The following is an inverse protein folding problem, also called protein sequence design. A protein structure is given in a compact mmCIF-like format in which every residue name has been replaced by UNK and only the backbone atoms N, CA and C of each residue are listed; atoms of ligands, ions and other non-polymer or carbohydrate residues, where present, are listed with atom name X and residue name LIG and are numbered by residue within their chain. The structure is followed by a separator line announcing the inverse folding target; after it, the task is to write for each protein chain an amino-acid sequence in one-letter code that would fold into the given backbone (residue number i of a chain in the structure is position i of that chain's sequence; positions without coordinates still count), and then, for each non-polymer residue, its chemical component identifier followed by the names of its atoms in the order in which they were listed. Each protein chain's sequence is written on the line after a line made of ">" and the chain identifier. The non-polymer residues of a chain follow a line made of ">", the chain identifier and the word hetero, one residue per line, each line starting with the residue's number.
data_IF_234431759511
#
_entry.id   IF_234431759511
#
_cell.length_a   1.000
_cell.length_b   1.000
_cell.length_c   1.000
_cell.angle_alpha   90.00
_cell.angle_beta   90.00
_cell.angle_gamma   90.00
#
_symmetry.space_group_name_H-M   'P 1'
#
loop_
_entity.id
_entity.type
_entity.pdbx_description
1 polymer ?
#
# COMPACT_ATOMS: atom_id res chain seq x y z
N UNK A 1 9.16 3.18 -55.27
CA UNK A 1 8.58 1.58 -54.55
C UNK A 1 7.83 2.11 -53.51
N UNK A 2 6.60 2.28 -53.34
CA UNK A 2 5.41 1.82 -52.15
C UNK A 2 5.88 2.35 -50.70
N UNK A 3 5.10 4.13 -50.59
CA UNK A 3 4.71 4.47 -49.34
C UNK A 3 3.25 4.65 -49.43
N UNK A 4 2.64 3.78 -49.04
CA UNK A 4 0.79 4.21 -48.48
C UNK A 4 -0.06 2.98 -47.98
N UNK A 5 -0.36 3.07 -47.50
CA UNK A 5 -1.92 2.31 -46.68
C UNK A 5 -1.92 0.90 -46.45
N UNK A 6 -1.56 1.20 -44.57
CA UNK A 6 -2.59 0.23 -43.85
C UNK A 6 -2.29 1.18 -42.67
N UNK A 7 -3.55 1.80 -41.90
CA UNK A 7 -5.35 1.48 -42.56
C UNK A 7 -5.74 0.95 -41.12
N UNK A 8 -5.84 1.44 -40.07
CA UNK A 8 -7.49 1.20 -38.96
C UNK A 8 -7.51 2.14 -38.10
N UNK A 9 -7.92 3.22 -38.09
CA UNK A 9 -9.39 3.57 -37.51
C UNK A 9 -9.25 2.86 -35.77
N UNK A 10 -8.69 3.89 -35.20
CA UNK A 10 -9.25 3.89 -34.05
C UNK A 10 -11.35 4.27 -33.92
N UNK A 11 -11.64 3.38 -33.87
CA UNK A 11 -13.17 3.36 -34.05
C UNK A 11 -13.93 3.15 -32.32
N UNK A 12 -13.62 4.18 -32.40
CA UNK A 12 -14.55 4.34 -30.90
C UNK A 12 -16.19 4.04 -31.08
N UNK A 13 -16.36 3.00 -31.78
CA UNK A 13 -17.71 2.88 -31.56
C UNK A 13 -18.69 2.54 -30.52
N UNK A 14 -19.35 3.77 -30.19
CA UNK A 14 -20.04 4.39 -28.59
C UNK A 14 -21.30 3.47 -28.65
N UNK A 15 -21.68 2.79 -28.36
CA UNK A 15 -23.16 2.32 -28.79
C UNK A 15 -23.48 1.24 -26.62
N UNK A 16 -24.31 2.09 -26.28
CA UNK A 16 -24.81 2.08 -25.40
C UNK A 16 -25.16 0.61 -24.64
N UNK A 17 -25.14 -0.31 -25.35
CA UNK A 17 -25.35 -1.63 -24.95
C UNK A 17 -24.13 -3.24 -25.48
N UNK A 18 -23.15 -3.64 -24.19
CA UNK A 18 -22.32 -4.54 -24.77
C UNK A 18 -20.56 -4.25 -24.78
N UNK A 19 -19.64 -4.20 -23.95
CA UNK A 19 -18.40 -3.96 -24.34
C UNK A 19 -18.35 -5.48 -23.92
N UNK A 20 -17.93 -6.64 -25.19
CA UNK A 20 -17.31 -7.61 -24.94
C UNK A 20 -16.02 -7.55 -25.67
N UNK A 21 -14.67 -7.23 -25.45
CA UNK A 21 -13.63 -7.44 -25.81
C UNK A 21 -13.27 -8.52 -25.39
N UNK A 22 -13.28 -9.39 -26.35
CA UNK A 22 -12.89 -10.68 -26.53
C UNK A 22 -11.25 -10.32 -27.03
N UNK A 23 -9.83 -10.51 -26.17
CA UNK A 23 -8.61 -11.26 -26.16
C UNK A 23 -7.39 -11.17 -27.43
N UNK A 24 -7.52 -9.84 -27.31
CA UNK A 24 -5.98 -10.20 -27.94
C UNK A 24 -4.90 -10.37 -27.18
N UNK A 25 -3.82 -11.41 -28.23
CA UNK A 25 -3.21 -12.50 -27.49
C UNK A 25 -2.01 -11.97 -27.35
N UNK A 26 -1.82 -11.83 -25.54
CA UNK A 26 -0.88 -12.27 -24.80
C UNK A 26 -1.12 -14.14 -24.19
N UNK A 27 0.04 -14.56 -23.96
CA UNK A 27 -0.61 -16.27 -22.57
C UNK A 27 -1.95 -15.44 -22.07
N UNK A 28 -3.14 -15.29 -22.73
CA UNK A 28 -3.88 -14.80 -21.99
C UNK A 28 -4.28 -15.79 -20.77
N UNK A 29 -4.08 -14.88 -19.49
CA UNK A 29 -4.97 -15.42 -18.25
C UNK A 29 -6.30 -15.85 -18.74
N UNK A 30 -6.59 -16.64 -18.08
CA UNK A 30 -8.03 -17.49 -18.79
C UNK A 30 -8.85 -16.62 -18.14
N UNK A 31 -10.18 -16.64 -19.16
CA UNK A 31 -11.08 -16.18 -18.87
C UNK A 31 -11.98 -16.46 -17.47
N UNK A 32 -11.44 -17.38 -17.25
CA UNK A 32 -11.69 -17.68 -15.72
C UNK A 32 -10.61 -17.13 -14.59
N UNK A 33 -9.65 -17.14 -14.81
CA UNK A 33 -8.82 -16.79 -13.89
C UNK A 33 -8.47 -15.30 -13.71
N UNK A 34 -9.25 -14.78 -14.97
CA UNK A 34 -8.91 -12.85 -14.89
C UNK A 34 -11.04 -12.80 -14.22
N UNK A 35 -11.65 -13.56 -14.34
CA UNK A 35 -12.82 -13.22 -13.38
C UNK A 35 -12.58 -13.69 -11.90
N UNK A 36 -11.57 -14.77 -11.66
CA UNK A 36 -11.12 -15.19 -10.14
C UNK A 36 -10.12 -13.99 -9.84
N UNK A 37 -9.54 -12.96 -11.05
CA UNK A 37 -8.73 -12.19 -10.43
C UNK A 37 -9.82 -10.80 -9.33
N UNK A 38 -10.77 -10.50 -10.54
CA UNK A 38 -11.81 -9.60 -10.55
C UNK A 38 -12.41 -9.77 -9.11
N UNK A 39 -12.77 -11.01 -8.92
CA UNK A 39 -13.70 -11.31 -8.31
C UNK A 39 -12.77 -11.19 -6.27
N UNK A 40 -11.44 -11.24 -6.59
CA UNK A 40 -9.89 -11.23 -5.39
C UNK A 40 -9.85 -9.65 -5.02
N UNK A 41 -10.23 -9.01 -6.20
CA UNK A 41 -10.35 -7.39 -6.23
C UNK A 41 -11.92 -6.93 -5.62
N UNK A 42 -12.61 -7.62 -5.82
CA UNK A 42 -13.90 -7.35 -5.16
C UNK A 42 -14.07 -7.77 -3.36
N UNK A 43 -12.89 -8.18 -2.67
CA UNK A 43 -13.06 -8.94 -1.36
C UNK A 43 -13.10 -7.79 -0.49
N UNK A 44 -12.68 -6.53 -0.69
CA UNK A 44 -12.86 -5.50 0.39
C UNK A 44 -11.57 -4.36 0.15
N UNK A 45 -10.84 -4.95 1.10
CA UNK A 45 -9.26 -3.81 1.94
C UNK A 45 -8.57 -4.40 1.07
N UNK A 46 -7.21 -3.48 0.87
CA UNK A 46 -6.29 -4.13 -0.20
C UNK A 46 -5.60 -5.50 0.49
N UNK A 47 -5.69 -5.28 2.15
CA UNK A 47 -5.15 -7.06 2.62
C UNK A 47 -5.61 -7.95 2.13
N UNK A 48 -6.48 -8.19 2.00
CA UNK A 48 -7.77 -9.27 1.80
C UNK A 48 -8.02 -9.27 0.12
N UNK A 49 -7.15 -8.11 -0.79
CA UNK A 49 -7.45 -8.85 -2.18
C UNK A 49 -5.78 -9.12 -2.63
N UNK A 50 -5.12 -8.77 -1.51
CA UNK A 50 -3.32 -9.30 -1.45
C UNK A 50 -3.45 -10.86 -1.13
N UNK A 51 -3.96 -11.37 0.27
CA UNK A 51 -4.52 -12.62 0.34
C UNK A 51 -4.76 -13.10 -0.70
N UNK A 52 -6.44 -13.17 -1.08
CA UNK A 52 -6.83 -13.38 -2.40
C UNK A 52 -6.07 -14.00 -3.47
N UNK A 53 -5.51 -12.76 -4.04
CA UNK A 53 -4.29 -13.09 -4.84
C UNK A 53 -3.16 -13.75 -5.22
N UNK A 54 -2.80 -13.69 -3.43
CA UNK A 54 -1.96 -14.77 -3.15
C UNK A 54 -2.02 -16.41 -3.37
N UNK A 55 -3.42 -16.31 -2.68
CA UNK A 55 -3.48 -17.76 -2.80
C UNK A 55 -4.02 -18.18 -4.41
N UNK A 56 -4.74 -17.68 -5.53
CA UNK A 56 -4.54 -17.06 -6.69
C UNK A 56 -3.06 -18.35 -7.27
N UNK A 57 -1.65 -17.53 -6.85
CA UNK A 57 -0.90 -17.32 -7.61
C UNK A 57 -0.26 -18.79 -6.84
N UNK A 58 -0.76 -19.59 -5.28
CA UNK A 58 0.33 -20.06 -4.93
C UNK A 58 -1.27 -21.94 -5.97
N UNK A 59 -2.22 -21.78 -6.34
CA UNK A 59 -2.81 -22.42 -7.18
C UNK A 59 -1.92 -22.50 -8.59
N UNK A 60 -1.63 -21.30 -9.21
CA UNK A 60 -1.29 -21.05 -10.37
C UNK A 60 0.35 -20.49 -10.72
N UNK A 61 1.15 -21.43 -10.05
CA UNK A 61 2.59 -20.35 -9.33
C UNK A 61 3.29 -20.21 -10.72
N UNK A 62 3.31 -20.93 -11.95
CA UNK A 62 3.86 -20.01 -12.82
C UNK A 62 3.32 -19.16 -13.67
N UNK A 63 2.15 -18.52 -13.17
CA UNK A 63 0.93 -17.59 -13.71
C UNK A 63 1.54 -16.05 -12.66
N UNK A 64 2.25 -16.78 -11.90
CA UNK A 64 2.67 -15.42 -10.61
C UNK A 64 2.56 -13.99 -10.87
N UNK A 65 3.34 -13.66 -11.72
CA UNK A 65 3.97 -12.41 -12.37
C UNK A 65 2.61 -11.67 -13.13
N UNK A 66 1.82 -12.21 -13.67
CA UNK A 66 0.90 -12.14 -14.85
C UNK A 66 -0.49 -11.95 -13.95
N UNK A 67 -0.62 -12.95 -12.97
CA UNK A 67 -1.95 -12.79 -12.00
C UNK A 67 -1.57 -11.53 -11.07
N UNK A 68 -0.57 -11.13 -10.89
CA UNK A 68 0.06 -9.96 -9.80
C UNK A 68 -0.33 -8.98 -10.44
N UNK A 69 0.27 -8.58 -11.72
CA UNK A 69 -0.01 -7.56 -12.60
C UNK A 69 -1.46 -7.53 -12.98
N UNK A 70 -1.85 -8.11 -13.43
CA UNK A 70 -3.38 -8.02 -13.62
C UNK A 70 -4.54 -7.18 -12.17
N UNK A 71 -4.09 -8.22 -11.17
CA UNK A 71 -4.56 -7.81 -9.79
C UNK A 71 -4.52 -6.13 -9.60
N UNK A 72 -3.04 -6.19 -9.93
CA UNK A 72 -2.84 -4.81 -9.56
C UNK A 72 -2.99 -3.37 -10.85
N UNK A 73 -3.41 -4.16 -11.76
CA UNK A 73 -4.17 -2.86 -12.95
C UNK A 73 -5.56 -2.76 -12.32
N UNK A 74 -6.68 -3.91 -11.91
CA UNK A 74 -7.60 -3.75 -10.96
C UNK A 74 -7.73 -3.11 -10.27
N UNK A 75 -7.06 -3.48 -9.20
CA UNK A 75 -6.68 -2.84 -8.22
C UNK A 75 -5.37 -1.91 -7.97
N UNK A 76 -5.26 -0.62 -8.08
CA UNK A 76 -3.87 -0.25 -8.19
C UNK A 76 -3.76 0.72 -6.80
N UNK A 77 -4.77 0.54 -5.73
CA UNK A 77 -4.57 1.07 -3.95
C UNK A 77 -3.74 -0.16 -3.59
N UNK A 78 -4.09 -1.67 -4.01
CA UNK A 78 -3.87 -2.76 -3.40
C UNK A 78 -2.22 -3.38 -3.81
N UNK A 79 -1.85 -2.54 -5.06
CA UNK A 79 -0.78 -3.24 -6.25
C UNK A 79 0.19 -3.30 -5.39
N UNK A 80 0.94 -2.94 -4.21
CA UNK A 80 2.27 -2.83 -3.70
C UNK A 80 1.91 -4.32 -2.59
N UNK A 81 0.77 -4.06 -2.58
CA UNK A 81 0.49 -5.33 -1.37
C UNK A 81 0.83 -6.12 -2.06
N UNK A 82 -0.33 -6.49 -2.99
CA UNK A 82 -0.49 -7.69 -4.06
C UNK A 82 1.44 -8.03 -4.18
N UNK A 83 1.75 -7.22 -4.55
CA UNK A 83 3.23 -7.59 -5.34
C UNK A 83 3.87 -8.20 -4.09
N UNK A 84 3.85 -7.64 -3.12
CA UNK A 84 4.63 -8.01 -1.73
C UNK A 84 4.16 -9.70 -1.41
N UNK A 85 2.71 -9.48 -1.32
CA UNK A 85 2.02 -10.83 -0.54
C UNK A 85 2.67 -12.14 -1.87
N UNK A 86 2.26 -11.71 -2.99
CA UNK A 86 2.48 -12.81 -3.99
C UNK A 86 4.54 -13.34 -4.40
N UNK A 87 5.30 -11.57 -4.08
CA UNK A 87 6.81 -12.56 -3.89
C UNK A 87 6.90 -13.12 -2.72
N UNK A 88 6.05 -13.16 -1.79
CA UNK A 88 6.77 -14.10 -0.60
C UNK A 88 5.96 -15.34 -0.97
N UNK A 89 5.37 -15.83 -1.65
CA UNK A 89 4.17 -16.82 -1.95
C UNK A 89 5.01 -17.76 -2.76
N UNK A 90 6.11 -16.73 -3.98
CA UNK A 90 6.86 -17.37 -4.80
C UNK A 90 8.00 -16.17 -4.46
N UNK A 91 8.93 -16.35 -3.71
CA UNK A 91 10.23 -15.75 -3.70
C UNK A 91 11.10 -16.17 -5.22
N UNK A 92 11.72 -17.14 -5.73
CA UNK A 92 11.87 -16.96 -6.68
C UNK A 92 11.70 -16.59 -8.30
N UNK A 93 10.47 -15.78 -7.90
CA UNK A 93 9.55 -14.81 -9.00
C UNK A 93 9.11 -13.78 -9.04
N UNK A 94 10.06 -13.06 -7.79
CA UNK A 94 9.88 -11.58 -6.60
C UNK A 94 10.23 -10.34 -7.52
N UNK A 95 11.07 -10.56 -8.52
CA UNK A 95 11.78 -9.63 -9.15
C UNK A 95 10.78 -9.78 -10.37
N UNK A 96 10.15 -10.45 -11.27
CA UNK A 96 9.20 -10.93 -11.68
C UNK A 96 7.48 -10.08 -11.84
N UNK A 97 7.33 -10.56 -10.95
CA UNK A 97 6.21 -10.10 -10.07
C UNK A 97 6.04 -8.60 -9.43
N UNK A 98 7.32 -8.10 -9.55
CA UNK A 98 7.65 -6.45 -8.90
C UNK A 98 7.72 -5.94 -10.30
N UNK A 99 8.11 -6.34 -11.14
CA UNK A 99 8.12 -6.03 -12.46
C UNK A 99 6.85 -5.61 -13.21
N UNK A 100 5.95 -6.85 -12.96
CA UNK A 100 4.52 -7.22 -14.05
C UNK A 100 4.01 -5.68 -13.10
N UNK A 101 3.85 -5.92 -12.20
CA UNK A 101 2.91 -4.81 -11.02
C UNK A 101 3.88 -3.71 -11.27
N UNK A 102 4.54 -3.45 -11.27
CA UNK A 102 5.25 -1.76 -11.68
C UNK A 102 4.92 -1.26 -13.23
N UNK A 103 4.94 -2.64 -13.72
CA UNK A 103 4.28 -2.81 -15.03
C UNK A 103 2.44 -1.99 -15.45
N UNK A 104 1.98 -2.66 -14.68
CA UNK A 104 0.59 -2.47 -14.43
C UNK A 104 0.21 -1.13 -13.69
N UNK A 105 0.86 -0.78 -12.96
CA UNK A 105 0.93 0.13 -11.68
C UNK A 105 1.79 1.42 -12.01
N UNK A 106 2.58 2.69 -12.97
CA UNK A 106 3.81 2.67 -12.97
C UNK A 106 4.11 3.58 -12.13
N UNK A 107 2.79 4.36 -11.45
CA UNK A 107 2.81 5.21 -10.54
C UNK A 107 3.76 5.27 -9.43
N UNK A 108 3.13 4.10 -9.06
CA UNK A 108 3.55 3.10 -7.86
C UNK A 108 4.92 2.41 -8.19
N UNK A 109 5.45 2.39 -8.96
CA UNK A 109 6.52 1.61 -9.05
C UNK A 109 8.15 1.98 -7.88
N UNK A 110 8.27 2.60 -7.58
CA UNK A 110 9.10 3.20 -6.63
C UNK A 110 8.62 2.64 -5.11
N UNK A 111 7.03 2.77 -4.74
CA UNK A 111 6.69 1.41 -3.84
C UNK A 111 6.66 0.45 -4.07
N UNK A 112 6.46 -0.46 -4.98
CA UNK A 112 6.48 -1.55 -5.29
C UNK A 112 7.93 -1.81 -5.04
N UNK A 113 8.99 -1.77 -5.60
CA UNK A 113 10.39 -2.38 -5.42
C UNK A 113 10.78 -1.83 -4.12
N UNK A 114 10.07 -0.65 -3.60
CA UNK A 114 10.52 -0.94 -1.62
C UNK A 114 9.99 -1.82 -0.81
N UNK A 115 8.84 -2.13 -1.17
CA UNK A 115 7.76 -2.83 -0.14
C UNK A 115 8.22 -4.74 -1.02
N UNK A 116 8.51 -4.78 -2.33
CA UNK A 116 8.77 -6.06 -2.33
C UNK A 116 10.45 -6.42 -2.19
N UNK A 117 11.08 -5.27 -2.17
CA UNK A 117 12.79 -5.44 -1.66
C UNK A 117 12.48 -5.50 -0.47
N UNK A 118 11.55 -5.36 0.63
CA UNK A 118 11.70 -5.21 1.96
C UNK A 118 11.10 -6.73 2.45
N UNK A 119 9.76 -7.34 1.11
CA UNK A 119 9.30 -8.50 1.50
C UNK A 119 10.17 -9.71 1.21
N UNK A 120 11.39 -9.45 0.52
CA UNK A 120 12.04 -10.48 -0.26
C UNK A 120 13.76 -9.79 -0.38
N UNK A 121 14.20 -9.80 0.60
CA UNK A 121 15.12 -9.00 0.63
C UNK A 121 16.85 -8.92 -0.03
N UNK A 122 16.63 -10.57 -0.28
CA UNK A 122 17.51 -11.53 -0.92
C UNK A 122 17.64 -11.21 -2.61
N UNK A 123 16.36 -10.59 -2.99
CA UNK A 123 15.80 -10.12 -4.25
C UNK A 123 15.53 -8.97 -4.53
N UNK A 124 16.08 -7.56 -3.11
CA UNK A 124 15.82 -6.37 -3.61
C UNK A 124 16.88 -6.05 -4.63
N UNK A 125 17.76 -6.34 -4.83
CA UNK A 125 18.65 -5.56 -6.16
C UNK A 125 17.90 -6.23 -7.77
N UNK A 126 17.86 -6.78 -7.93
CA UNK A 126 17.02 -7.87 -8.87
C UNK A 126 16.09 -7.04 -8.68
N UNK A 127 15.13 -7.24 -8.02
CA UNK A 127 13.54 -6.48 -7.68
C UNK A 127 13.56 -4.64 -8.38
N UNK A 128 15.01 -4.40 -7.70
CA UNK A 128 14.73 -2.72 -8.15
C UNK A 128 15.12 -2.59 -9.83
N UNK A 129 15.96 -3.42 -10.32
CA UNK A 129 16.59 -3.92 -11.76
C UNK A 129 15.65 -3.93 -12.93
N UNK A 130 14.67 -5.18 -12.64
CA UNK A 130 13.53 -5.52 -13.05
C UNK A 130 12.45 -4.40 -13.36
N UNK A 131 11.83 -3.60 -11.81
CA UNK A 131 11.24 -2.57 -12.13
C UNK A 131 11.68 -1.55 -13.48
N UNK A 132 13.14 -0.71 -13.16
CA UNK A 132 13.70 -0.29 -13.79
C UNK A 132 13.61 -0.36 -15.39
N UNK A 133 13.61 -1.79 -15.68
CA UNK A 133 13.81 -1.76 -17.19
C UNK A 133 12.29 -2.13 -17.74
N UNK A 134 11.31 -2.64 -16.61
CA UNK A 134 9.76 -2.59 -17.00
C UNK A 134 9.16 -1.81 -17.16
N UNK A 135 9.63 -0.30 -16.13
CA UNK A 135 9.02 1.13 -16.50
C UNK A 135 10.09 1.54 -17.42
N UNK A 136 10.98 1.28 -18.04
CA UNK A 136 11.80 2.18 -18.89
C UNK A 136 12.79 3.49 -18.23
N UNK A 137 12.92 2.93 -17.58
CA UNK A 137 13.43 3.85 -16.21
C UNK A 137 14.64 3.08 -15.45
N UNK A 138 15.82 4.21 -15.12
CA UNK A 138 16.82 4.34 -14.51
C UNK A 138 16.74 3.44 -13.32
N UNK A 139 17.89 2.95 -13.24
CA UNK A 139 18.29 1.73 -11.83
C UNK A 139 17.98 2.73 -10.47
N UNK A 140 18.98 3.92 -10.96
CA UNK A 140 19.04 4.82 -9.98
C UNK A 140 18.29 5.53 -9.48
N UNK A 141 17.03 5.97 -10.63
CA UNK A 141 15.45 6.49 -9.94
C UNK A 141 14.89 5.76 -9.55
N UNK A 142 14.18 4.24 -10.01
CA UNK A 142 13.56 3.55 -8.73
C UNK A 142 14.67 3.31 -7.40
N UNK A 143 15.96 3.35 -7.21
CA UNK A 143 16.30 3.20 -5.70
C UNK A 143 16.25 4.72 -5.22
N UNK A 144 16.16 5.99 -6.12
CA UNK A 144 15.66 7.08 -5.22
C UNK A 144 14.57 6.92 -4.75
N UNK A 145 13.57 6.47 -5.89
CA UNK A 145 12.06 6.44 -5.55
C UNK A 145 11.46 5.89 -4.11
N UNK A 146 12.16 4.57 -4.20
CA UNK A 146 12.06 3.35 -3.73
C UNK A 146 12.77 4.06 -1.92
N UNK A 147 13.29 4.52 -1.78
CA UNK A 147 14.43 5.23 -0.45
C UNK A 147 13.66 6.49 -0.20
N UNK A 148 13.22 7.11 -1.22
CA UNK A 148 12.06 7.84 -0.78
C UNK A 148 10.66 7.19 -0.24
N UNK A 149 10.00 6.63 -0.48
CA UNK A 149 8.86 6.11 -0.49
C UNK A 149 9.19 5.46 1.18
N UNK A 150 10.50 4.64 1.38
CA UNK A 150 10.88 4.41 2.93
C UNK A 150 10.93 5.14 3.61
N UNK A 151 11.57 6.54 3.36
CA UNK A 151 11.06 7.63 4.64
C UNK A 151 10.18 8.46 4.54
N UNK A 152 9.53 8.39 3.67
CA UNK A 152 7.97 8.51 3.79
C UNK A 152 6.96 7.50 5.35
N UNK A 153 7.15 6.54 4.54
CA UNK A 153 7.23 5.76 5.97
C UNK A 153 7.52 5.87 7.40
N UNK A 154 9.28 6.12 7.35
CA UNK A 154 9.50 6.88 8.39
C UNK A 154 8.65 7.84 9.16
N UNK A 155 8.52 8.62 8.40
CA UNK A 155 7.93 9.96 8.71
C UNK A 155 6.75 9.94 9.38
N UNK A 156 6.14 9.01 8.92
CA UNK A 156 4.46 8.35 8.93
C UNK A 156 4.13 8.17 10.30
N UNK A 157 5.18 7.37 10.54
CA UNK A 157 5.23 6.31 11.67
C UNK A 157 5.95 7.43 12.94
N UNK A 158 7.17 8.29 12.59
CA UNK A 158 7.03 9.66 13.27
C UNK A 158 6.26 10.09 13.92
N UNK A 159 5.21 10.74 12.79
CA UNK A 159 4.53 11.46 13.24
C UNK A 159 3.34 10.96 14.00
N UNK A 160 2.92 9.58 13.75
CA UNK A 160 1.81 8.80 14.25
C UNK A 160 2.89 8.63 15.60
N UNK A 161 3.20 8.64 16.31
CA UNK A 161 4.77 8.28 17.16
C UNK A 161 3.98 9.88 18.21
N UNK A 162 4.11 10.39 17.43
CA UNK A 162 4.21 12.30 17.73
C UNK A 162 2.49 12.64 18.02
N UNK A 163 1.75 12.08 16.90
CA UNK A 163 0.19 12.29 17.25
C UNK A 163 -0.10 11.29 18.34
N UNK A 164 0.00 10.17 18.67
CA UNK A 164 -0.17 9.38 19.79
C UNK A 164 0.70 9.66 20.95
N UNK A 165 2.14 10.90 21.13
CA UNK A 165 2.09 11.41 22.27
C UNK A 165 1.50 12.70 22.53
N UNK A 166 0.90 13.42 21.41
CA UNK A 166 0.23 14.70 21.88
C UNK A 166 -1.29 14.31 22.38
N UNK A 167 -1.59 13.06 21.65
CA UNK A 167 -3.29 12.31 22.29
C UNK A 167 -2.97 12.45 24.37
N UNK A 168 -1.60 11.31 24.67
CA UNK A 168 -1.74 11.18 26.46
C UNK A 168 -1.34 12.55 26.87
N UNK A 169 -0.71 13.88 26.49
CA UNK A 169 -0.94 15.23 27.02
C UNK A 169 -2.00 16.07 26.89
N UNK A 170 -3.23 15.38 27.00
CA UNK A 170 -4.39 16.33 27.06
C UNK A 170 -5.38 15.73 28.29
N UNK A 171 -4.57 15.70 29.41
CA UNK A 171 -5.01 15.67 30.62
C UNK A 171 -4.82 15.93 31.74
N UNK A 172 -4.81 17.48 31.53
CA UNK A 172 -4.90 18.17 32.71
C UNK A 172 -3.61 18.16 33.64
N UNK A 173 -2.73 18.88 33.65
CA UNK A 173 -2.22 19.85 35.05
C UNK A 173 -3.04 20.23 35.65
N UNK A 174 -2.76 19.60 36.71
CA UNK A 174 -3.76 19.97 38.23
C UNK A 174 -2.87 21.11 38.61
N UNK A 175 -2.15 22.48 38.21
CA UNK A 175 -1.84 23.17 38.82
C UNK A 175 -2.43 23.66 40.43
N UNK A 176 -2.21 23.11 41.40
CA UNK A 176 -2.77 23.18 42.58
C UNK A 176 -2.39 24.33 43.50
N UNK A 177 -2.05 25.63 42.82
CA UNK A 177 -2.05 26.77 43.89
C UNK A 177 -3.34 27.63 43.16
N UNK A 178 -4.53 28.16 43.91
CA UNK A 178 -4.57 29.74 43.77
C UNK A 178 -5.93 29.45 44.71
N UNK A 179 -5.21 30.11 46.17
CA UNK A 179 -6.20 30.65 47.74
C UNK A 179 -7.52 31.25 47.04
N UNK A 180 -8.74 31.08 47.76
CA UNK A 180 -8.68 32.82 49.00
C UNK A 180 -10.32 32.15 49.41
N UNK A 181 -10.87 32.49 50.54
CA UNK A 181 -10.99 31.33 52.04
C UNK A 181 -12.61 31.57 52.03
N UNK A 182 -13.06 31.55 52.75
CA UNK A 182 -14.55 31.18 53.72
C UNK A 182 -14.62 29.77 54.48
N UNK A 183 -14.55 29.91 55.63
CA UNK A 183 -15.10 29.26 56.93
C UNK A 183 -14.36 28.90 57.68
N UNK A 184 -13.07 29.88 58.73
CA UNK A 184 -13.01 29.55 59.92
C UNK A 184 -14.73 29.97 61.05
N UNK A 185 -14.81 28.07 61.28
CA UNK A 185 -15.78 27.95 61.96
C UNK A 185 -16.36 26.98 62.83
N UNK A 186 -15.70 25.65 62.90
CA UNK A 186 -15.62 25.04 64.45
C UNK A 186 -14.36 24.72 64.94
N UNK A 187 -13.74 25.73 65.74
CA UNK A 187 -12.93 24.93 66.95
C UNK A 187 -12.35 26.05 67.85
N UNK A 188 -12.90 27.47 67.57
CA UNK A 188 -12.23 28.55 68.73
C UNK A 188 -13.86 28.93 69.23
N UNK A 189 -15.15 28.86 70.09
CA UNK A 189 -15.18 29.70 71.21
C UNK A 189 -14.70 29.51 72.41
N UNK A 190 -13.89 30.60 72.67
CA UNK A 190 -12.67 30.28 73.71
C UNK A 190 -13.65 30.95 75.13
N UNK A 191 -13.29 31.55 76.41
CA UNK A 191 -12.42 30.53 77.56
C UNK A 191 -13.07 30.86 78.74
N UNK A 192 -12.48 30.93 80.03
CA UNK A 192 -11.26 30.66 80.50
C UNK A 192 -10.96 30.17 81.94
N UNK A 193 -9.52 30.31 82.27
CA UNK A 193 -9.07 30.37 84.09
C UNK A 193 -8.93 28.56 84.55
N UNK A 194 -7.70 28.31 85.59
CA UNK A 194 -6.76 28.95 85.71
C UNK A 194 -5.69 28.13 85.98
N UNK A 195 -4.35 28.82 87.04
CA UNK A 195 -3.56 28.03 86.74
C UNK A 195 -3.28 27.35 88.66
N UNK A 196 -2.13 26.35 88.25
CA UNK A 196 -1.43 26.11 89.67
C UNK A 196 -0.82 24.51 89.19
#
# INVERSE_FOLDING_TARGET
>A
MSNLLVGAAFSLVLTTSGIVMAQDAAPALSPALTASIQAATSAGTPAEVATAVAALVAENPGQAAAIAGAAAAADPAAAAQIAAAVALAVPSSAASIAAAVAQAVPAQAGLIAAVVAQAVPSSAAAVIAAVATATNTSVASVTAAASAANATASTVVAQAVATSSVAQVTTTPVNATTVTPLAQAVLNNAPPASPH
#
